data_IF_454997498346
#
_entry.id   IF_454997498346
#
_cell.length_a   1.000
_cell.length_b   1.000
_cell.length_c   1.000
_cell.angle_alpha   90.00
_cell.angle_beta   90.00
_cell.angle_gamma   90.00
#
_symmetry.space_group_name_H-M   'P 1'
#
loop_
_entity.id
_entity.type
_entity.pdbx_description
1 polymer ?
#
# COMPACT_ATOMS: atom_id res chain seq x y z
N UNK A 1 -3.69 -8.14 7.78
CA UNK A 1 -3.18 -6.90 7.27
C UNK A 1 -2.88 -7.20 5.80
N UNK A 2 -3.10 -6.58 4.86
CA UNK A 2 -2.83 -6.55 3.61
C UNK A 2 -1.99 -5.59 3.14
N UNK A 3 -1.02 -5.83 2.13
CA UNK A 3 -0.26 -4.35 1.51
C UNK A 3 0.11 -4.24 -0.19
N UNK A 4 0.32 -3.67 -0.62
CA UNK A 4 -0.23 -3.16 -2.07
C UNK A 4 0.80 -1.93 -2.61
N UNK A 5 1.63 -2.38 -3.51
CA UNK A 5 2.43 -1.53 -4.22
C UNK A 5 2.34 -1.14 -6.00
N UNK A 6 2.20 -0.17 -6.49
CA UNK A 6 2.02 0.49 -7.74
C UNK A 6 2.71 -0.09 -8.84
N UNK A 7 3.94 -0.92 -8.03
CA UNK A 7 5.08 -1.27 -8.90
C UNK A 7 5.77 -2.77 -8.00
N UNK A 8 6.60 -2.90 -9.01
CA UNK A 8 8.14 -3.95 -8.06
C UNK A 8 8.36 -3.37 -6.39
N UNK A 9 9.02 -3.85 -5.81
CA UNK A 9 9.34 -3.64 -4.37
C UNK A 9 10.29 -2.24 -4.69
N UNK A 10 11.17 -3.09 -5.40
CA UNK A 10 12.58 -1.72 -5.36
C UNK A 10 12.03 -1.12 -7.00
N UNK A 11 10.83 -0.73 -7.07
CA UNK A 11 10.36 0.16 -8.14
C UNK A 11 8.99 0.72 -8.03
N UNK A 12 8.63 0.48 -6.76
CA UNK A 12 7.31 1.43 -6.06
C UNK A 12 7.53 2.91 -5.84
N UNK A 13 6.82 3.80 -5.81
CA UNK A 13 6.38 5.01 -5.77
C UNK A 13 5.09 5.62 -5.20
N UNK A 14 4.53 4.13 -4.52
CA UNK A 14 3.43 4.29 -3.58
C UNK A 14 3.29 3.14 -2.91
N UNK A 15 2.85 2.94 -1.66
CA UNK A 15 2.66 1.74 -0.61
C UNK A 15 1.29 1.78 0.45
N UNK A 16 0.43 1.08 0.02
CA UNK A 16 -0.83 1.03 0.85
C UNK A 16 -0.89 -0.13 1.51
N UNK A 17 -1.58 -0.29 2.54
CA UNK A 17 -1.66 -0.97 3.73
C UNK A 17 -3.31 -0.96 3.78
N UNK A 18 -3.85 -2.23 3.85
CA UNK A 18 -5.32 -2.52 4.23
C UNK A 18 -5.51 -3.25 5.09
N UNK A 19 -6.13 -2.85 6.59
CA UNK A 19 -6.73 -3.87 7.85
C UNK A 19 -7.85 -4.71 7.34
N UNK A 20 -7.62 -5.39 6.83
CA UNK A 20 -8.66 -6.54 6.48
C UNK A 20 -8.40 -7.58 7.15
N UNK A 21 -9.97 -8.42 7.15
CA UNK A 21 -9.49 -9.70 8.36
C UNK A 21 -9.04 -11.08 7.34
N UNK A 22 -8.66 -11.66 7.10
CA UNK A 22 -8.50 -13.07 6.30
C UNK A 22 -9.09 -14.17 7.68
N UNK A 23 -10.53 -14.62 6.66
CA UNK A 23 -11.06 -15.72 7.73
C UNK A 23 -11.06 -17.26 6.59
N UNK A 24 -10.37 -17.15 5.68
CA UNK A 24 -10.05 -17.97 4.83
C UNK A 24 -11.61 -18.19 3.90
N UNK A 25 -12.74 -17.85 4.02
CA UNK A 25 -13.93 -17.53 3.06
C UNK A 25 -14.04 -16.18 2.41
N UNK A 26 -13.92 -16.55 1.26
CA UNK A 26 -13.14 -15.27 0.21
C UNK A 26 -14.49 -14.20 -0.03
N UNK A 27 -15.33 -14.67 0.14
CA UNK A 27 -17.05 -14.01 0.26
C UNK A 27 -16.69 -12.85 1.35
N UNK A 28 -16.63 -13.61 2.31
CA UNK A 28 -16.51 -12.51 3.70
C UNK A 28 -15.55 -11.60 3.93
N UNK A 29 -14.24 -12.02 3.30
CA UNK A 29 -12.74 -11.73 3.06
C UNK A 29 -12.88 -10.49 2.21
N UNK A 30 -13.73 -10.56 0.88
CA UNK A 30 -13.60 -9.26 -0.09
C UNK A 30 -14.86 -8.45 0.54
N UNK A 31 -16.13 -8.60 1.16
CA UNK A 31 -16.58 -7.86 1.33
C UNK A 31 -16.15 -6.88 2.92
N UNK A 32 -15.40 -7.17 3.86
CA UNK A 32 -14.42 -6.90 4.51
C UNK A 32 -13.56 -6.26 4.54
N UNK A 33 -12.65 -6.73 3.18
CA UNK A 33 -11.99 -5.98 2.14
C UNK A 33 -12.14 -4.24 1.88
N UNK A 34 -13.03 -4.06 1.59
CA UNK A 34 -13.84 -3.48 0.69
C UNK A 34 -14.52 -2.43 1.42
N UNK A 35 -14.55 -2.57 3.05
CA UNK A 35 -14.73 -1.34 4.04
C UNK A 35 -13.89 -1.34 5.09
N UNK A 36 -12.37 -2.33 4.71
CA UNK A 36 -11.39 -1.86 5.51
C UNK A 36 -10.43 -0.54 5.60
N UNK A 37 -10.41 0.20 6.96
CA UNK A 37 -9.31 1.06 7.34
C UNK A 37 -8.14 0.85 6.10
N UNK A 38 -7.73 1.95 5.29
CA UNK A 38 -6.29 1.73 4.73
C UNK A 38 -5.59 2.60 5.08
N UNK A 39 -4.37 2.98 4.82
CA UNK A 39 -3.32 3.99 4.97
C UNK A 39 -2.41 3.85 4.02
N UNK A 40 -1.75 5.03 3.59
CA UNK A 40 -0.59 5.39 2.66
C UNK A 40 0.26 5.76 2.90
N UNK A 41 1.52 4.74 2.95
CA UNK A 41 2.82 5.26 3.78
C UNK A 41 3.14 6.67 2.68
N UNK A 42 3.71 7.78 3.52
CA UNK A 42 4.31 8.81 3.29
C UNK A 42 6.08 8.73 4.00
N UNK A 43 6.94 9.28 3.01
CA UNK A 43 8.34 9.06 3.69
C UNK A 43 8.72 9.87 5.19
N UNK A 44 7.94 10.61 5.23
CA UNK A 44 7.90 12.14 6.08
C UNK A 44 7.01 11.93 7.31
N UNK A 45 5.94 11.46 7.36
CA UNK A 45 4.30 10.97 8.17
C UNK A 45 4.23 10.19 8.36
N UNK A 46 5.23 8.97 7.73
CA UNK A 46 4.62 7.31 7.69
C UNK A 46 3.31 7.36 7.55
N UNK A 47 2.76 5.91 7.87
CA UNK A 47 1.17 5.75 7.31
C UNK A 47 0.10 6.50 8.02
N UNK A 48 -0.52 7.00 6.65
CA UNK A 48 -1.85 7.98 7.02
C UNK A 48 -2.73 7.86 6.25
N UNK A 49 -4.40 8.18 6.85
CA UNK A 49 -5.49 7.28 6.57
C UNK A 49 -5.49 8.13 5.26
N UNK A 50 -6.24 6.57 4.31
CA UNK A 50 -6.33 7.07 2.63
C UNK A 50 -7.63 6.20 2.46
N UNK A 51 -8.72 7.09 2.27
CA UNK A 51 -10.21 6.43 1.95
C UNK A 51 -9.75 6.01 0.34
N UNK A 52 -9.21 6.28 -0.61
CA UNK A 52 -9.41 6.18 -1.19
C UNK A 52 -8.43 4.44 -2.18
N UNK A 53 -8.10 4.09 -1.22
CA UNK A 53 -7.28 3.27 -1.66
C UNK A 53 -7.83 2.08 -2.29
N UNK A 54 -9.20 1.48 -2.02
CA UNK A 54 -9.70 0.69 -2.41
C UNK A 54 -10.11 0.78 -4.43
N UNK A 55 -10.28 1.84 -4.07
CA UNK A 55 -10.88 2.31 -5.36
C UNK A 55 -9.73 2.44 -6.50
N UNK A 56 -8.22 3.15 -6.29
CA UNK A 56 -7.24 3.18 -6.71
C UNK A 56 -6.40 1.67 -6.86
N UNK A 57 -6.65 0.38 -6.12
CA UNK A 57 -6.46 -0.88 -6.66
C UNK A 57 -7.07 -1.21 -7.71
N UNK A 58 -8.97 -0.73 -7.20
CA UNK A 58 -9.70 -1.59 -8.04
C UNK A 58 -9.71 -1.04 -9.60
N UNK A 59 -9.69 0.67 -9.91
CA UNK A 59 -9.67 1.09 -10.62
C UNK A 59 -8.29 1.21 -11.60
N UNK A 60 -7.28 1.40 -11.08
CA UNK A 60 -6.30 1.41 -12.28
C UNK A 60 -5.49 -0.13 -12.58
N UNK A 61 -5.97 -1.04 -11.65
CA UNK A 61 -5.38 -2.41 -11.83
C UNK A 61 -3.71 -2.40 -11.84
N UNK A 62 -3.05 -1.48 -11.74
CA UNK A 62 -1.46 -1.67 -11.46
C UNK A 62 -1.33 -1.43 -9.59
N UNK A 63 -1.47 -2.25 -9.04
CA UNK A 63 -1.41 -2.40 -7.90
C UNK A 63 -1.20 -4.01 -7.42
N UNK A 64 -0.10 -4.79 -7.37
CA UNK A 64 -0.15 -5.39 -6.88
C UNK A 64 0.29 -5.84 -5.54
N UNK A 65 -0.46 -7.07 -5.03
CA UNK A 65 -0.41 -7.47 -3.29
C UNK A 65 1.31 -7.90 -2.73
N UNK A 66 2.17 -7.09 -2.03
CA UNK A 66 3.15 -7.90 -1.41
C UNK A 66 3.26 -8.06 -0.43
N UNK A 67 4.19 -9.13 0.12
CA UNK A 67 4.77 -9.88 1.56
C UNK A 67 4.59 -8.53 2.10
N UNK A 68 4.74 -9.06 3.81
CA UNK A 68 5.16 -8.18 4.44
C UNK A 68 6.54 -7.67 4.87
N UNK A 69 7.51 -8.49 4.56
CA UNK A 69 8.99 -8.17 4.45
C UNK A 69 9.60 -7.32 3.18
N UNK A 70 8.50 -7.21 2.17
CA UNK A 70 8.80 -6.28 1.00
C UNK A 70 8.53 -5.23 1.46
N UNK A 71 7.57 -4.77 2.31
CA UNK A 71 7.44 -3.38 2.92
C UNK A 71 8.60 -2.93 3.20
N UNK A 72 9.06 -3.23 3.87
CA UNK A 72 10.50 -2.33 4.83
C UNK A 72 11.12 -1.84 3.33
N UNK A 73 11.37 -2.56 2.16
CA UNK A 73 12.40 -2.11 0.86
C UNK A 73 11.75 -1.20 0.21
N UNK A 74 10.03 -1.45 0.30
CA UNK A 74 9.22 -0.04 -0.85
C UNK A 74 9.49 1.12 0.47
N UNK A 75 9.64 0.96 1.43
CA UNK A 75 9.56 2.28 2.66
C UNK A 75 10.96 3.14 2.41
N UNK A 76 11.99 2.24 2.45
CA UNK A 76 13.61 2.69 2.20
C UNK A 76 13.56 3.50 0.83
N UNK A 77 12.86 3.00 -0.94
CA UNK A 77 12.86 3.38 -1.80
C UNK A 77 12.38 4.62 -1.78
N UNK A 78 10.67 4.68 -1.29
CA UNK A 78 10.46 5.64 -1.29
C UNK A 78 11.36 7.08 -0.58
N UNK A 79 11.44 6.71 0.47
CA UNK A 79 12.29 7.55 1.33
C UNK A 79 13.93 8.07 0.38
N UNK A 80 14.49 7.35 -0.17
CA UNK A 80 15.80 7.60 -1.16
C UNK A 80 15.06 8.51 -2.33
N UNK A 81 13.89 8.31 -2.69
CA UNK A 81 13.29 9.18 -4.22
C UNK A 81 12.93 10.56 -3.19
N UNK A 82 12.46 10.26 -2.18
CA UNK A 82 11.88 11.97 -1.75
C UNK A 82 13.15 12.78 -1.17
N UNK A 83 14.32 12.32 -0.31
CA UNK A 83 15.30 12.96 -0.59
C UNK A 83 16.08 13.91 -1.83
N UNK A 84 15.92 12.84 -3.19
CA UNK A 84 16.18 13.22 -4.47
C UNK A 84 15.69 14.10 -4.73
N UNK A 85 14.72 14.04 -4.81
CA UNK A 85 13.74 15.41 -5.37
C UNK A 85 13.75 16.51 -4.31
N UNK A 86 13.57 16.74 -3.19
CA UNK A 86 14.13 17.49 -2.20
C UNK A 86 15.35 18.61 -2.22
N UNK A 87 16.43 17.46 -2.88
CA UNK A 87 17.54 18.29 -2.94
C UNK A 87 17.80 18.93 -4.36
N UNK A 88 16.81 19.24 -5.27
CA UNK A 88 16.17 19.99 -6.51
C UNK A 88 15.75 21.16 -6.33
#
# INVERSE_FOLDING_TARGET
>A
MLYYADLLPQYATKLLRIDAPVTGDRVADWEAWKRARAEIWQPKTGWTPYSGAQAEILGTGDWDGIDPDEVVVVQANMIVADEWYAAK
#
